data_IF_703704815065
#
_entry.id   IF_703704815065
#
_cell.length_a   1.000
_cell.length_b   1.000
_cell.length_c   1.000
_cell.angle_alpha   90.00
_cell.angle_beta   90.00
_cell.angle_gamma   90.00
#
_symmetry.space_group_name_H-M   'P 1'
#
loop_
_entity.id
_entity.type
_entity.pdbx_description
1 polymer ?
#
# COMPACT_ATOMS: atom_id res chain seq x y z
N UNK A 1 6.97 1.28 25.62
CA UNK A 1 5.38 1.79 26.31
C UNK A 1 5.49 2.46 24.85
N UNK A 2 4.31 1.86 24.67
CA UNK A 2 2.82 2.26 23.72
C UNK A 2 3.12 3.42 23.41
N UNK A 3 3.02 4.06 22.36
CA UNK A 3 2.87 5.35 22.19
C UNK A 3 1.27 5.76 21.67
N UNK A 4 0.66 6.47 22.37
CA UNK A 4 -0.63 6.47 22.63
C UNK A 4 -1.72 7.28 21.27
N UNK A 5 -2.38 7.01 20.66
CA UNK A 5 -3.30 7.75 19.42
C UNK A 5 -2.89 9.53 19.52
N UNK A 6 -3.44 9.92 21.05
CA UNK A 6 -3.43 10.92 21.53
C UNK A 6 -1.67 11.88 20.79
N UNK A 7 -0.74 11.25 21.17
CA UNK A 7 0.57 11.13 21.23
C UNK A 7 1.04 11.52 19.41
N UNK A 8 0.58 10.38 18.98
CA UNK A 8 0.51 10.47 17.27
C UNK A 8 -0.01 11.52 16.80
N UNK A 9 -1.46 12.30 17.16
CA UNK A 9 -2.52 13.06 16.40
C UNK A 9 -1.32 14.69 16.94
N UNK A 10 -0.36 14.45 17.79
CA UNK A 10 0.06 15.37 18.44
C UNK A 10 1.48 15.57 17.54
N UNK A 11 2.25 14.31 17.84
CA UNK A 11 3.07 14.28 16.70
C UNK A 11 3.12 14.86 15.02
N UNK A 12 2.03 13.96 14.09
CA UNK A 12 1.10 14.67 13.16
C UNK A 12 0.73 15.83 12.75
N UNK A 13 0.90 16.87 14.03
CA UNK A 13 0.35 18.28 13.95
C UNK A 13 1.37 19.12 13.88
N UNK A 14 2.87 18.61 14.92
CA UNK A 14 3.26 19.41 15.10
C UNK A 14 4.53 19.18 13.43
N UNK A 15 4.58 17.75 12.88
CA UNK A 15 5.28 17.80 11.69
C UNK A 15 4.15 18.71 10.42
N UNK A 16 3.24 18.70 10.43
CA UNK A 16 2.18 19.55 9.74
C UNK A 16 2.26 20.95 9.78
N UNK A 17 3.03 21.87 10.40
CA UNK A 17 3.37 22.76 10.88
C UNK A 17 2.26 23.82 11.29
N UNK A 18 2.71 25.46 11.54
CA UNK A 18 1.40 26.44 11.58
C UNK A 18 0.19 25.99 10.70
N UNK A 19 -0.88 25.98 11.61
CA UNK A 19 -2.03 25.88 11.15
C UNK A 19 -2.95 24.95 11.42
N UNK A 20 -2.11 23.81 11.54
CA UNK A 20 -2.57 22.74 11.05
C UNK A 20 -3.75 21.91 12.23
N UNK A 21 -3.60 22.78 13.01
CA UNK A 21 -4.84 22.25 14.00
C UNK A 21 -5.71 22.94 13.75
N UNK A 22 -5.67 24.24 12.94
CA UNK A 22 -7.23 24.98 12.36
C UNK A 22 -7.79 24.39 11.44
N UNK A 23 -6.98 23.67 10.32
CA UNK A 23 -7.11 23.02 9.47
C UNK A 23 -7.71 21.40 9.25
N UNK A 24 -7.35 21.07 10.48
CA UNK A 24 -7.92 19.66 11.17
C UNK A 24 -9.40 20.07 11.70
N UNK A 25 -9.50 21.46 12.98
CA UNK A 25 -10.77 21.73 12.78
C UNK A 25 -11.71 21.55 11.74
N UNK A 26 -11.58 22.45 10.70
CA UNK A 26 -12.26 22.91 9.36
C UNK A 26 -12.41 21.76 8.57
N UNK A 27 -11.90 20.91 8.32
CA UNK A 27 -11.84 19.27 7.71
C UNK A 27 -12.95 18.39 8.57
N UNK A 28 -12.34 18.35 9.46
CA UNK A 28 -13.21 17.84 10.84
C UNK A 28 -14.76 18.32 10.87
N UNK A 29 -14.87 19.26 10.41
CA UNK A 29 -15.99 19.89 10.89
C UNK A 29 -16.55 20.54 12.34
N UNK A 30 -15.63 21.12 12.97
CA UNK A 30 -15.86 21.12 14.57
C UNK A 30 -14.95 22.46 15.03
N UNK A 31 -15.46 23.01 16.01
CA UNK A 31 -14.48 24.17 16.37
C UNK A 31 -13.18 23.86 16.79
N UNK A 32 -12.05 24.93 16.67
CA UNK A 32 -11.42 24.95 16.60
C UNK A 32 -10.68 24.32 18.30
N UNK A 33 -11.17 24.84 19.33
CA UNK A 33 -11.55 24.41 21.28
C UNK A 33 -11.50 22.80 21.10
N UNK A 34 -12.49 21.95 20.09
CA UNK A 34 -12.57 20.29 20.32
C UNK A 34 -10.88 19.96 19.77
N UNK A 35 -10.16 20.19 18.92
CA UNK A 35 -8.37 19.80 18.44
C UNK A 35 -8.24 19.99 20.00
N UNK A 36 -8.36 20.85 20.32
CA UNK A 36 -7.44 21.32 21.73
C UNK A 36 -8.48 20.15 22.88
N UNK A 37 -8.93 20.37 22.96
CA UNK A 37 -9.66 18.89 23.94
C UNK A 37 -9.31 17.89 23.52
N UNK A 38 -9.25 17.59 22.20
CA UNK A 38 -8.75 15.80 21.92
C UNK A 38 -6.77 15.81 22.54
N UNK A 39 -6.22 16.90 22.43
CA UNK A 39 -4.94 17.09 22.70
C UNK A 39 -4.28 17.10 24.10
N UNK A 40 -5.55 17.14 24.95
CA UNK A 40 -5.75 17.09 26.55
C UNK A 40 -6.38 15.81 26.77
N UNK A 41 -6.56 15.55 26.24
CA UNK A 41 -7.76 13.84 26.61
C UNK A 41 -8.97 14.18 27.54
N UNK A 42 -9.57 15.77 26.98
CA UNK A 42 -10.67 15.73 27.67
C UNK A 42 -11.72 15.68 26.72
N UNK A 43 -11.94 15.22 25.84
CA UNK A 43 -12.64 14.50 24.76
C UNK A 43 -11.76 13.68 23.90
N UNK A 44 -12.95 12.39 23.43
CA UNK A 44 -12.21 11.93 22.29
C UNK A 44 -12.76 12.46 20.51
N UNK A 45 -12.07 12.29 19.77
CA UNK A 45 -12.77 12.43 18.69
C UNK A 45 -13.41 11.46 17.83
N UNK A 46 -14.33 12.07 16.77
CA UNK A 46 -15.19 11.08 16.23
C UNK A 46 -14.26 10.23 15.41
N UNK A 47 -15.02 9.15 14.48
CA UNK A 47 -14.23 8.39 13.63
C UNK A 47 -14.45 9.20 12.22
N UNK A 48 -15.01 9.58 12.15
CA UNK A 48 -15.05 10.91 11.33
C UNK A 48 -14.21 12.42 10.99
N UNK A 49 -14.23 12.39 12.09
CA UNK A 49 -13.40 13.51 12.44
C UNK A 49 -12.05 13.16 12.21
N UNK A 50 -11.02 11.97 12.68
CA UNK A 50 -10.15 11.46 12.82
C UNK A 50 -9.86 10.68 11.27
N UNK A 51 -10.68 10.57 10.58
CA UNK A 51 -10.79 10.15 8.95
C UNK A 51 -10.32 11.20 7.76
N UNK A 52 -11.24 12.40 8.35
CA UNK A 52 -10.90 13.71 7.60
C UNK A 52 -9.53 14.12 8.14
N UNK A 53 -9.05 14.26 9.01
CA UNK A 53 -8.32 14.95 9.62
C UNK A 53 -6.47 13.86 8.75
N UNK A 54 -6.56 12.37 9.38
CA UNK A 54 -5.59 11.69 8.57
C UNK A 54 -5.34 12.57 7.21
N UNK A 55 -6.08 12.64 6.66
CA UNK A 55 -5.80 13.04 4.99
C UNK A 55 -5.04 13.70 4.87
N UNK A 56 -5.65 15.30 5.46
CA UNK A 56 -5.33 16.86 5.72
C UNK A 56 -3.54 16.25 6.60
N UNK A 57 -3.30 15.82 7.17
CA UNK A 57 -2.09 15.98 8.05
C UNK A 57 -0.82 14.97 7.25
N UNK A 58 -1.87 14.04 6.02
CA UNK A 58 -1.23 12.93 4.99
C UNK A 58 -0.32 12.05 5.95
N UNK A 59 -1.37 11.46 6.82
CA UNK A 59 -0.81 10.49 7.66
C UNK A 59 -2.42 8.95 7.74
N UNK A 60 -1.77 8.03 8.03
CA UNK A 60 -2.43 6.90 7.68
C UNK A 60 -3.44 6.47 8.44
N UNK A 61 -4.85 5.96 8.88
CA UNK A 61 -5.37 5.67 9.93
C UNK A 61 -4.78 4.66 10.65
N UNK A 62 -4.70 3.34 10.11
CA UNK A 62 -3.14 2.84 10.90
C UNK A 62 -2.12 3.09 11.45
N UNK A 63 -1.65 4.18 11.06
CA UNK A 63 -0.40 4.60 12.01
C UNK A 63 -0.97 5.76 13.02
N UNK A 64 -2.20 6.08 12.69
CA UNK A 64 -2.80 7.06 14.02
C UNK A 64 -3.32 6.31 15.17
N UNK A 65 -3.70 4.86 14.59
CA UNK A 65 -4.20 4.17 15.88
C UNK A 65 -3.05 3.51 16.34
N UNK A 66 -2.32 2.46 15.65
CA UNK A 66 -1.96 1.44 16.28
C UNK A 66 -0.31 2.03 15.86
N UNK A 67 0.27 3.03 15.17
CA UNK A 67 1.62 3.50 15.35
C UNK A 67 2.34 2.47 14.10
N UNK A 68 1.92 2.15 13.20
CA UNK A 68 2.44 1.15 11.66
C UNK A 68 2.41 2.06 11.02
N UNK A 69 3.41 2.19 10.19
CA UNK A 69 3.17 3.19 9.07
C UNK A 69 2.58 2.55 8.14
N UNK A 70 1.51 2.73 7.20
CA UNK A 70 1.06 1.81 5.82
C UNK A 70 2.17 1.09 5.56
N UNK A 71 2.32 -0.03 4.79
CA UNK A 71 3.21 -1.06 4.31
C UNK A 71 3.37 0.02 3.15
N UNK A 72 4.66 0.17 2.69
CA UNK A 72 5.23 0.94 1.95
C UNK A 72 4.59 -0.03 0.41
N UNK A 73 4.29 1.32 -0.37
CA UNK A 73 3.84 0.80 -1.75
C UNK A 73 4.12 -0.45 -2.89
N UNK A 74 4.04 -1.70 -2.75
CA UNK A 74 4.44 -2.62 -3.37
C UNK A 74 4.79 -1.88 -4.50
N UNK A 75 5.77 -1.71 -4.70
CA UNK A 75 6.69 -1.11 -6.19
C UNK A 75 6.83 -2.55 -7.48
N UNK A 76 5.67 -2.33 -8.08
CA UNK A 76 5.32 -3.53 -8.76
C UNK A 76 6.75 -2.98 -10.18
N UNK A 77 7.64 -3.99 -10.38
CA UNK A 77 8.73 -3.90 -11.17
C UNK A 77 8.40 -4.23 -12.85
N UNK A 78 7.62 -2.43 -13.28
CA UNK A 78 6.62 -3.06 -14.12
C UNK A 78 7.72 -3.78 -15.66
N UNK A 79 8.97 -3.15 -15.84
CA UNK A 79 9.99 -4.15 -16.80
C UNK A 79 9.65 -5.26 -16.73
N UNK A 80 10.16 -5.81 -15.71
CA UNK A 80 10.24 -7.28 -15.12
C UNK A 80 9.29 -8.00 -15.42
N UNK A 81 7.80 -7.58 -15.36
CA UNK A 81 6.72 -7.77 -15.95
C UNK A 81 6.57 -8.19 -16.54
N UNK A 82 6.57 -7.35 -17.99
CA UNK A 82 6.80 -7.04 -19.19
C UNK A 82 7.40 -7.99 -19.87
N UNK A 83 9.02 -8.25 -19.19
CA UNK A 83 9.84 -9.27 -19.82
C UNK A 83 9.15 -10.86 -19.52
N UNK A 84 8.50 -11.08 -18.25
CA UNK A 84 7.92 -12.26 -18.28
C UNK A 84 6.80 -12.78 -19.05
N UNK A 85 6.01 -11.23 -18.91
CA UNK A 85 4.91 -11.72 -19.73
C UNK A 85 5.11 -12.04 -21.63
N UNK A 86 6.65 -11.29 -21.72
CA UNK A 86 7.09 -11.57 -22.88
C UNK A 86 7.80 -13.33 -23.03
N UNK A 87 7.98 -13.30 -22.66
CA UNK A 87 9.24 -14.79 -21.83
C UNK A 87 7.84 -15.61 -21.92
N UNK A 88 6.39 -15.97 -21.29
CA UNK A 88 5.56 -17.03 -21.48
C UNK A 88 4.87 -17.07 -22.65
N UNK A 89 4.57 -15.84 -23.12
CA UNK A 89 3.96 -16.13 -24.66
C UNK A 89 4.80 -16.84 -25.48
N UNK A 90 5.66 -16.30 -25.60
CA UNK A 90 7.19 -17.26 -26.14
C UNK A 90 7.39 -18.51 -25.75
N UNK A 91 7.22 -19.15 -25.03
CA UNK A 91 7.27 -20.01 -24.60
C UNK A 91 6.16 -20.80 -24.70
N UNK A 92 4.42 -20.28 -24.64
CA UNK A 92 3.60 -20.45 -25.83
C UNK A 92 3.61 -21.16 -26.90
N UNK A 93 4.21 -20.06 -27.93
CA UNK A 93 4.44 -20.32 -29.06
C UNK A 93 5.76 -21.62 -29.47
N UNK A 94 6.82 -21.46 -28.77
CA UNK A 94 8.06 -22.87 -28.95
C UNK A 94 6.95 -24.05 -28.60
N UNK A 95 5.83 -23.79 -27.72
CA UNK A 95 5.47 -25.16 -27.57
C UNK A 95 3.90 -25.57 -28.24
N UNK A 96 3.35 -24.52 -29.33
CA UNK A 96 2.08 -24.64 -30.29
C UNK A 96 1.23 -24.92 -29.26
N UNK A 97 1.36 -24.20 -28.15
CA UNK A 97 -0.02 -24.01 -27.40
C UNK A 97 -1.05 -22.98 -27.33
N UNK A 98 -1.77 -22.73 -27.04
CA UNK A 98 -2.62 -21.76 -25.92
C UNK A 98 -3.55 -21.87 -25.27
N UNK A 99 -3.22 -20.86 -23.84
CA UNK A 99 -3.62 -21.02 -23.08
C UNK A 99 -4.88 -19.38 -22.54
N UNK A 100 -5.70 -19.96 -22.22
CA UNK A 100 -6.70 -18.68 -21.84
C UNK A 100 -6.11 -17.32 -21.51
N UNK A 101 -6.12 -16.29 -21.34
CA UNK A 101 -5.59 -14.90 -21.00
C UNK A 101 -5.39 -14.86 -19.25
N UNK A 102 -6.17 -15.16 -19.11
CA UNK A 102 -6.38 -16.00 -17.39
C UNK A 102 -5.15 -16.16 -16.28
N UNK A 103 -4.80 -17.50 -17.31
CA UNK A 103 -3.99 -18.27 -17.27
C UNK A 103 -2.66 -18.14 -17.46
N UNK A 104 -2.48 -17.59 -18.19
CA UNK A 104 -1.39 -16.35 -19.12
C UNK A 104 -0.76 -15.75 -18.02
N UNK A 105 -1.81 -14.75 -17.60
CA UNK A 105 -1.35 -13.93 -16.18
C UNK A 105 -1.06 -15.08 -15.07
N UNK A 106 -1.69 -15.53 -14.66
CA UNK A 106 -1.50 -16.96 -13.34
C UNK A 106 -0.35 -17.31 -13.29
N UNK A 107 0.61 -17.44 -14.62
CA UNK A 107 1.64 -18.12 -14.89
C UNK A 107 3.21 -17.17 -14.51
N UNK A 108 2.41 -15.54 -15.27
CA UNK A 108 3.48 -14.57 -15.19
C UNK A 108 3.74 -13.99 -13.62
N UNK A 109 2.36 -14.25 -12.88
CA UNK A 109 2.03 -13.60 -11.55
C UNK A 109 2.92 -14.21 -10.42
N UNK A 110 2.93 -15.85 -10.68
CA UNK A 110 3.79 -16.72 -10.20
C UNK A 110 5.44 -16.69 -10.04
N UNK A 111 5.81 -16.52 -11.52
CA UNK A 111 6.80 -16.36 -11.79
C UNK A 111 7.42 -15.59 -11.56
N UNK A 112 6.67 -13.63 -11.34
CA UNK A 112 6.70 -12.91 -11.28
C UNK A 112 7.18 -12.63 -9.23
N UNK A 113 6.42 -13.11 -8.79
CA UNK A 113 6.13 -13.64 -6.85
C UNK A 113 8.06 -14.29 -6.78
N UNK A 114 8.22 -15.25 -7.52
CA UNK A 114 9.77 -16.18 -7.37
C UNK A 114 11.11 -15.54 -7.40
N UNK A 115 10.56 -14.32 -8.47
CA UNK A 115 12.26 -13.57 -9.52
C UNK A 115 12.07 -12.37 -8.40
N UNK A 116 10.98 -11.38 -8.14
CA UNK A 116 11.28 -10.29 -7.95
C UNK A 116 12.17 -9.94 -6.29
N UNK A 117 12.49 -11.31 -5.59
CA UNK A 117 13.33 -10.68 -4.40
C UNK A 117 14.57 -11.04 -4.36
N UNK A 118 14.93 -11.83 -5.43
CA UNK A 118 16.42 -12.92 -6.18
C UNK A 118 16.83 -12.28 -7.45
N UNK A 119 16.57 -12.86 -8.53
CA UNK A 119 17.58 -12.79 -9.82
C UNK A 119 16.95 -11.83 -10.38
N UNK A 120 15.47 -10.89 -10.14
CA UNK A 120 14.39 -9.70 -10.48
C UNK A 120 15.19 -9.50 -12.54
N UNK A 121 14.98 -11.32 -13.12
CA UNK A 121 15.01 -11.57 -14.22
C UNK A 121 13.74 -12.65 -14.98
N UNK A 122 13.59 -12.70 -16.13
CA UNK A 122 12.47 -13.65 -16.47
C UNK A 122 13.41 -14.94 -16.50
N UNK A 123 12.92 -16.14 -16.40
CA UNK A 123 13.73 -17.79 -16.13
C UNK A 123 12.36 -18.33 -17.16
N UNK A 124 13.29 -18.23 -18.72
CA UNK A 124 12.48 -19.50 -19.60
C UNK A 124 12.26 -20.64 -18.80
N UNK A 125 13.04 -21.29 -18.49
CA UNK A 125 12.91 -22.44 -17.70
C UNK A 125 11.99 -23.23 -17.04
N UNK A 126 12.03 -22.33 -15.96
CA UNK A 126 10.87 -21.77 -14.78
C UNK A 126 9.52 -21.74 -15.17
N UNK A 127 9.42 -21.25 -16.30
CA UNK A 127 8.25 -20.52 -16.60
C UNK A 127 7.44 -21.70 -17.66
N UNK A 128 8.66 -22.48 -18.51
CA UNK A 128 8.27 -23.57 -18.87
C UNK A 128 7.82 -24.67 -18.28
N UNK A 129 8.20 -24.74 -16.94
CA UNK A 129 7.96 -26.22 -15.83
C UNK A 129 6.39 -25.07 -15.43
N UNK A 130 6.34 -24.25 -15.20
CA UNK A 130 5.02 -23.72 -15.06
C UNK A 130 4.06 -24.02 -15.92
N UNK A 131 4.19 -23.80 -16.95
CA UNK A 131 3.09 -24.52 -17.88
C UNK A 131 3.01 -25.37 -18.14
N UNK A 132 3.79 -26.26 -17.94
CA UNK A 132 3.50 -27.76 -17.55
C UNK A 132 2.33 -28.14 -16.12
N UNK A 133 1.98 -27.61 -15.53
CA UNK A 133 1.46 -27.65 -14.04
C UNK A 133 0.11 -26.87 -14.38
N UNK A 134 -0.37 -25.85 -15.35
CA UNK A 134 -1.46 -25.64 -15.59
C UNK A 134 -2.07 -25.82 -16.77
N UNK A 135 -1.82 -26.82 -17.52
CA UNK A 135 -2.03 -27.62 -18.56
C UNK A 135 -2.97 -28.83 -18.06
#
# INVERSE_FOLDING_TARGET
MDVSQRERLADALRRAGHGSKAALAAVAGVHPSAVRKWLSGDTDPSFSAIAAGCRELSVSLDWLAYGQEPGAPVEIDIPLLIEIGAAVEAALAEAGRELPPLKRLEVAAHHYCDVVGRTRAADPVAIRRLLRLVA
#
